data_IF_018582098839
#
_entry.id   IF_018582098839
#
_cell.length_a   1.000
_cell.length_b   1.000
_cell.length_c   1.000
_cell.angle_alpha   90.00
_cell.angle_beta   90.00
_cell.angle_gamma   90.00
#
_symmetry.space_group_name_H-M   'P 1'
#
loop_
_entity.id
_entity.type
_entity.pdbx_description
1 polymer ?
#
# COMPACT_ATOMS: atom_id res chain seq x y z
N UNK A 1 -17.44 13.98 -6.08
CA UNK A 1 -15.99 13.61 -5.19
C UNK A 1 -14.83 13.25 -5.53
N UNK A 2 -14.52 12.12 -6.67
CA UNK A 2 -13.88 11.79 -7.59
C UNK A 2 -12.80 12.50 -8.72
N UNK A 3 -13.73 13.14 -9.36
CA UNK A 3 -13.53 14.78 -9.92
C UNK A 3 -12.43 15.39 -9.70
N UNK A 4 -12.65 16.01 -8.58
CA UNK A 4 -12.18 17.01 -8.00
C UNK A 4 -10.69 16.12 -6.93
N UNK A 5 -10.75 15.10 -6.22
CA UNK A 5 -9.44 14.44 -6.12
C UNK A 5 -8.69 14.35 -7.16
N UNK A 6 -9.01 13.67 -8.74
CA UNK A 6 -8.51 13.88 -9.70
C UNK A 6 -7.93 15.27 -10.06
N UNK A 7 -8.28 16.10 -9.87
CA UNK A 7 -7.21 17.52 -9.93
C UNK A 7 -6.52 17.89 -8.97
N UNK A 8 -6.93 17.03 -7.66
CA UNK A 8 -5.75 17.51 -6.76
C UNK A 8 -4.09 16.46 -7.08
N UNK A 9 -4.80 15.60 -7.47
CA UNK A 9 -3.76 14.69 -8.03
C UNK A 9 -2.84 15.08 -9.25
N UNK A 10 -3.64 15.51 -9.97
CA UNK A 10 -3.06 16.06 -11.17
C UNK A 10 -2.04 17.43 -10.83
N UNK A 11 -2.03 18.49 -9.83
CA UNK A 11 -2.10 19.58 -9.34
C UNK A 11 -0.58 19.27 -8.85
N UNK A 12 -0.81 18.42 -8.03
CA UNK A 12 0.34 17.49 -7.46
C UNK A 12 1.38 17.02 -7.98
N UNK A 13 0.97 16.49 -8.98
CA UNK A 13 2.22 15.84 -9.89
C UNK A 13 2.65 16.69 -11.17
N UNK A 14 1.90 18.18 -11.45
CA UNK A 14 2.55 18.70 -12.08
C UNK A 14 3.04 20.32 -11.33
N UNK A 15 3.18 19.91 -9.48
CA UNK A 15 3.81 20.87 -9.07
C UNK A 15 5.41 20.17 -8.97
N UNK A 16 5.45 19.16 -8.91
CA UNK A 16 6.57 18.10 -9.06
C UNK A 16 7.39 18.12 -10.43
N UNK A 17 6.89 18.55 -11.52
CA UNK A 17 7.52 18.95 -12.96
C UNK A 17 8.18 20.38 -13.28
N UNK A 18 8.17 21.02 -12.09
CA UNK A 18 8.91 22.16 -12.55
C UNK A 18 10.33 22.70 -12.25
N UNK A 19 11.13 21.76 -11.54
CA UNK A 19 12.30 21.85 -11.66
C UNK A 19 13.24 21.89 -12.72
N UNK A 20 14.00 22.68 -12.42
CA UNK A 20 15.30 23.09 -13.61
C UNK A 20 16.32 22.20 -13.45
N UNK A 21 17.30 22.03 -14.62
CA UNK A 21 18.58 21.64 -14.15
C UNK A 21 19.34 22.58 -13.05
N UNK A 22 20.00 24.01 -13.23
CA UNK A 22 20.77 24.47 -12.04
C UNK A 22 20.76 24.13 -10.88
N UNK A 23 19.84 23.06 -10.49
CA UNK A 23 19.92 22.83 -8.99
C UNK A 23 21.26 21.63 -9.02
N UNK A 24 22.02 20.66 -10.22
CA UNK A 24 22.74 19.93 -9.77
C UNK A 24 24.07 20.78 -9.21
N UNK A 25 24.60 19.94 -9.01
CA UNK A 25 26.23 19.88 -8.65
C UNK A 25 26.87 21.08 -7.44
N UNK A 26 26.03 21.68 -7.15
CA UNK A 26 25.68 22.62 -5.83
C UNK A 26 26.13 21.75 -3.92
N UNK A 27 25.63 20.54 -3.94
CA UNK A 27 25.31 19.77 -3.17
C UNK A 27 25.93 18.40 -3.15
N UNK A 28 26.83 17.69 -2.58
CA UNK A 28 27.30 16.34 -2.67
C UNK A 28 26.70 15.28 -0.76
N UNK A 29 26.46 14.29 -1.80
CA UNK A 29 26.53 13.20 -0.84
C UNK A 29 27.81 13.09 0.16
N UNK A 30 28.00 12.69 1.40
CA UNK A 30 29.09 12.72 2.46
C UNK A 30 29.96 12.12 2.37
N UNK A 31 29.95 10.95 1.95
CA UNK A 31 31.22 10.14 1.38
C UNK A 31 32.33 10.75 0.76
N UNK A 32 31.77 11.02 -0.76
CA UNK A 32 32.78 11.99 -1.81
C UNK A 32 32.41 13.17 -1.92
N UNK A 33 32.07 13.53 -1.04
CA UNK A 33 31.75 14.99 -1.08
C UNK A 33 32.83 16.19 -0.89
N UNK A 34 34.00 15.81 -0.46
CA UNK A 34 35.30 16.43 -0.67
C UNK A 34 35.73 16.50 -1.65
N UNK A 35 36.27 15.04 -2.21
CA UNK A 35 36.51 14.39 -3.54
C UNK A 35 35.72 15.04 -4.97
N UNK A 36 34.39 15.04 -4.44
CA UNK A 36 34.10 15.89 -6.23
C UNK A 36 34.06 17.70 -5.87
N UNK A 37 34.12 18.28 -4.56
CA UNK A 37 34.38 19.55 -4.19
C UNK A 37 35.53 19.86 -5.10
N UNK A 38 36.68 19.16 -4.78
CA UNK A 38 38.25 19.15 -5.29
C UNK A 38 38.35 19.04 -6.86
N UNK A 39 37.69 17.83 -7.70
CA UNK A 39 37.56 17.55 -8.51
C UNK A 39 36.93 18.85 -9.15
N UNK A 40 35.91 19.04 -8.71
CA UNK A 40 34.93 20.56 -9.08
C UNK A 40 36.10 21.88 -9.50
N UNK A 41 36.77 22.14 -8.51
CA UNK A 41 37.28 23.29 -7.97
C UNK A 41 39.12 23.15 -8.92
N UNK A 42 39.45 22.12 -9.09
CA UNK A 42 40.80 21.92 -9.70
C UNK A 42 41.03 21.54 -11.20
N UNK A 43 40.30 20.94 -11.55
CA UNK A 43 40.05 20.53 -13.28
C UNK A 43 38.63 20.83 -13.68
N UNK A 44 37.60 20.79 -13.14
CA UNK A 44 36.38 21.03 -14.09
C UNK A 44 35.22 22.04 -13.80
N UNK A 45 36.28 23.63 -13.66
CA UNK A 45 35.65 24.77 -13.54
C UNK A 45 35.09 24.93 -14.38
N UNK A 46 35.75 25.21 -15.83
CA UNK A 46 35.36 25.46 -16.67
C UNK A 46 34.08 25.21 -17.55
N UNK A 47 34.27 23.88 -17.46
CA UNK A 47 32.54 23.12 -17.85
C UNK A 47 31.69 23.48 -16.59
N UNK A 48 31.55 23.62 -15.53
CA UNK A 48 30.73 24.23 -14.52
C UNK A 48 30.24 25.62 -15.22
N UNK A 49 31.29 26.44 -14.96
CA UNK A 49 30.66 28.11 -15.77
C UNK A 49 29.82 27.78 -16.67
N UNK A 50 30.17 27.13 -18.08
CA UNK A 50 29.05 27.16 -18.62
C UNK A 50 27.99 26.44 -18.57
N UNK A 51 28.10 25.09 -17.98
CA UNK A 51 26.52 25.19 -17.18
C UNK A 51 25.56 26.51 -16.24
N UNK A 52 26.35 27.13 -15.65
CA UNK A 52 25.38 27.84 -14.87
C UNK A 52 24.94 29.42 -15.92
N UNK A 53 25.88 29.45 -16.95
CA UNK A 53 25.76 30.51 -17.70
C UNK A 53 24.97 30.32 -18.98
N UNK A 54 24.93 29.38 -19.58
CA UNK A 54 24.31 29.06 -21.23
C UNK A 54 22.90 28.31 -21.03
N UNK A 55 21.82 29.41 -21.58
CA UNK A 55 20.98 28.87 -21.51
C UNK A 55 20.47 27.88 -22.92
N UNK A 56 20.32 26.08 -22.87
CA UNK A 56 20.40 25.48 -23.87
C UNK A 56 19.65 25.94 -25.00
N UNK A 57 19.71 25.83 -26.15
CA UNK A 57 19.02 25.79 -26.94
C UNK A 57 18.01 24.75 -27.09
N UNK A 58 16.83 24.71 -27.57
CA UNK A 58 15.71 23.75 -26.84
C UNK A 58 15.63 22.83 -27.76
N UNK A 59 16.96 22.21 -28.75
CA UNK A 59 17.00 21.00 -29.32
C UNK A 59 17.78 20.12 -28.89
N UNK A 60 18.64 20.29 -27.60
CA UNK A 60 19.89 19.55 -27.00
C UNK A 60 19.58 19.49 -25.48
N UNK A 61 18.73 18.67 -25.21
CA UNK A 61 18.34 18.30 -23.64
C UNK A 61 19.68 17.75 -22.95
N UNK A 62 21.10 18.01 -23.58
CA UNK A 62 22.38 16.99 -22.78
C UNK A 62 23.42 18.17 -22.64
N UNK A 63 23.55 19.24 -23.58
CA UNK A 63 24.63 19.43 -24.37
C UNK A 63 25.27 20.09 -22.74
N UNK A 64 24.92 20.53 -21.78
CA UNK A 64 26.01 21.18 -20.48
C UNK A 64 25.64 20.54 -19.69
N UNK A 65 25.09 19.72 -18.99
CA UNK A 65 25.24 18.89 -18.07
C UNK A 65 26.21 17.72 -18.42
N UNK A 66 26.19 17.06 -19.45
CA UNK A 66 26.86 15.75 -19.79
C UNK A 66 28.76 16.43 -19.12
N UNK A 67 28.96 17.26 -20.51
CA UNK A 67 30.29 17.63 -20.23
C UNK A 67 31.06 17.67 -18.54
N UNK A 68 29.82 18.64 -17.79
CA UNK A 68 30.45 18.20 -16.09
C UNK A 68 30.62 16.93 -15.42
N UNK A 69 29.49 15.99 -16.44
CA UNK A 69 29.54 14.78 -15.81
C UNK A 69 30.97 14.06 -16.10
N UNK A 70 31.17 14.22 -17.47
CA UNK A 70 32.24 13.04 -18.18
C UNK A 70 33.67 14.14 -17.18
N UNK A 71 33.81 15.18 -16.91
CA UNK A 71 34.87 15.68 -16.33
C UNK A 71 35.19 15.53 -15.08
N UNK A 72 34.02 15.12 -14.06
CA UNK A 72 34.44 14.85 -12.88
C UNK A 72 34.63 13.03 -13.27
N UNK A 73 33.93 12.37 -13.60
CA UNK A 73 34.00 10.88 -14.34
C UNK A 73 35.40 10.67 -14.56
N UNK A 74 36.05 11.41 -15.88
CA UNK A 74 37.35 11.34 -16.03
C UNK A 74 38.63 10.98 -15.22
N UNK A 75 38.11 12.38 -14.10
CA UNK A 75 39.06 12.09 -12.97
C UNK A 75 38.93 11.98 -11.39
N UNK A 76 38.07 10.68 -11.72
CA UNK A 76 37.79 10.03 -10.44
C UNK A 76 38.42 8.05 -10.49
N UNK A 77 38.68 7.60 -9.83
CA UNK A 77 40.01 7.01 -9.47
C UNK A 77 38.41 5.68 -9.66
N UNK A 78 38.70 4.40 -10.81
CA UNK A 78 38.42 3.38 -10.96
C UNK A 78 37.43 2.49 -9.64
N UNK A 79 38.19 2.38 -8.82
CA UNK A 79 37.46 2.28 -7.70
C UNK A 79 36.27 3.00 -6.69
N UNK A 80 36.34 4.35 -7.30
CA UNK A 80 35.51 5.29 -6.71
C UNK A 80 34.36 4.59 -7.68
N UNK A 81 34.43 5.02 -8.98
CA UNK A 81 33.49 4.42 -10.12
C UNK A 81 32.68 2.67 -10.20
N UNK A 82 33.37 2.04 -9.67
CA UNK A 82 33.05 0.75 -9.28
C UNK A 82 31.89 0.54 -8.39
N UNK A 83 32.49 1.48 -7.20
CA UNK A 83 31.67 1.91 -6.26
C UNK A 83 30.10 2.20 -6.28
N UNK A 84 30.20 3.41 -7.12
CA UNK A 84 29.19 4.23 -7.85
C UNK A 84 28.29 3.10 -8.43
N UNK A 85 28.80 2.29 -9.26
CA UNK A 85 28.11 1.54 -9.77
C UNK A 85 27.20 0.49 -9.34
N UNK A 86 27.58 0.13 -8.13
CA UNK A 86 27.49 -0.91 -6.85
C UNK A 86 26.08 -0.39 -6.11
N UNK A 87 26.17 1.10 -5.91
CA UNK A 87 25.54 1.70 -5.32
C UNK A 87 24.17 2.09 -6.20
N UNK A 88 24.10 2.00 -7.34
CA UNK A 88 23.34 2.08 -8.26
C UNK A 88 22.46 0.78 -8.47
N UNK A 89 23.15 -0.56 -8.32
CA UNK A 89 22.47 -1.75 -8.11
C UNK A 89 21.73 -2.12 -6.78
N UNK A 90 22.00 -1.42 -5.95
CA UNK A 90 21.39 -1.48 -4.59
C UNK A 90 20.44 -0.66 -4.01
N UNK A 91 20.39 0.55 -5.16
CA UNK A 91 18.99 1.81 -5.26
C UNK A 91 18.12 0.92 -6.47
N UNK A 92 18.46 0.61 -7.11
CA UNK A 92 17.62 -0.21 -8.34
C UNK A 92 16.63 -1.34 -7.90
N UNK A 93 17.37 -1.79 -6.77
CA UNK A 93 16.42 -2.80 -5.75
C UNK A 93 15.86 -2.53 -5.19
N UNK A 94 15.54 -0.96 -4.93
CA UNK A 94 14.68 -0.58 -3.72
C UNK A 94 13.46 -0.22 -4.16
N UNK A 95 12.98 -0.21 -5.58
CA UNK A 95 11.03 -0.37 -5.61
C UNK A 95 10.49 -1.50 -5.10
N UNK A 96 11.32 -2.83 -5.93
CA UNK A 96 11.07 -3.82 -5.45
C UNK A 96 11.09 -4.35 -4.14
N UNK A 97 11.94 -4.21 -3.68
CA UNK A 97 12.62 -4.61 -1.92
C UNK A 97 11.00 -3.25 -1.27
N UNK A 98 10.78 -2.14 -1.23
CA UNK A 98 10.37 -1.67 -0.67
C UNK A 98 8.38 -2.15 -1.31
N UNK A 99 8.30 -2.94 -2.26
CA UNK A 99 6.97 -3.57 -2.96
C UNK A 99 6.79 -4.56 -1.79
N UNK A 100 8.02 -5.25 -1.50
CA UNK A 100 7.45 -6.52 -0.90
C UNK A 100 7.41 -6.59 0.59
N UNK A 101 8.02 -5.25 1.12
CA UNK A 101 7.63 -4.90 2.33
C UNK A 101 6.31 -4.15 2.41
N UNK A 102 5.66 -3.19 1.73
CA UNK A 102 4.79 -2.27 1.65
C UNK A 102 3.12 -2.90 1.90
N UNK A 103 2.32 -1.81 2.02
CA UNK A 103 1.19 -2.13 2.45
C UNK A 103 0.57 -2.65 0.99
N UNK A 104 -0.83 -3.55 0.82
CA UNK A 104 -1.01 -3.61 -0.86
C UNK A 104 -2.50 -2.28 -0.77
N UNK A 105 -2.64 -2.16 -2.38
CA UNK A 105 -3.79 -0.92 -2.62
C UNK A 105 -4.85 -1.30 -1.26
N UNK A 106 -5.51 -2.57 -1.75
CA UNK A 106 -6.21 -3.53 -0.95
C UNK A 106 -6.53 -3.30 0.76
N UNK A 107 -5.00 -3.02 1.25
CA UNK A 107 -5.15 -3.26 2.66
C UNK A 107 -5.21 -1.64 3.12
N UNK A 108 -4.75 -0.57 2.69
CA UNK A 108 -5.08 1.30 2.26
C UNK A 108 -6.16 0.81 2.14
N UNK A 109 -6.90 0.72 1.30
CA UNK A 109 -8.14 1.13 0.91
C UNK A 109 -9.40 0.37 1.60
N UNK A 110 -8.65 -0.85 2.61
CA UNK A 110 -10.14 -0.77 3.57
C UNK A 110 -9.81 0.01 4.85
N UNK A 111 -8.70 0.69 4.80
CA UNK A 111 -8.70 1.94 6.16
C UNK A 111 -9.31 2.66 5.73
N UNK A 112 -9.28 3.15 4.28
CA UNK A 112 -9.55 4.29 3.87
C UNK A 112 -11.10 4.15 3.71
N UNK A 113 -11.75 3.84 3.83
CA UNK A 113 -13.78 2.96 4.20
C UNK A 113 -13.86 3.87 5.54
N UNK A 114 -13.06 3.71 6.63
CA UNK A 114 -12.91 4.06 7.59
C UNK A 114 -12.38 5.60 8.19
N UNK A 115 -10.89 5.99 7.67
CA UNK A 115 -10.48 6.76 8.16
C UNK A 115 -9.50 7.18 6.75
N UNK A 116 -10.48 7.52 6.04
CA UNK A 116 -9.48 8.55 4.19
C UNK A 116 -8.33 9.37 4.47
N UNK A 117 -8.65 10.23 5.61
CA UNK A 117 -7.32 11.02 5.64
C UNK A 117 -6.23 10.83 6.12
N UNK A 118 -6.08 9.71 7.39
CA UNK A 118 -5.00 8.48 7.29
C UNK A 118 -4.71 7.76 6.55
N UNK A 119 -5.50 6.68 5.21
CA UNK A 119 -5.18 6.30 4.83
C UNK A 119 -3.95 6.46 3.74
N UNK A 120 -4.73 8.30 3.02
CA UNK A 120 -3.78 9.18 2.52
C UNK A 120 -2.86 9.20 3.06
N UNK A 121 -2.40 9.56 4.33
CA UNK A 121 -1.00 10.27 4.86
C UNK A 121 -0.31 8.45 4.46
N UNK A 122 -0.54 7.40 4.91
CA UNK A 122 -0.01 6.68 4.72
C UNK A 122 0.19 5.70 3.50
N UNK A 123 -0.55 6.26 2.24
CA UNK A 123 0.28 6.33 1.00
C UNK A 123 0.64 6.93 0.57
N UNK A 124 1.06 8.34 1.12
CA UNK A 124 1.86 9.35 0.68
C UNK A 124 3.03 9.34 1.52
N UNK A 125 3.46 8.46 2.74
CA UNK A 125 4.49 8.01 3.74
C UNK A 125 5.05 6.94 3.00
N UNK A 126 4.53 6.01 1.85
CA UNK A 126 4.77 4.51 1.40
C UNK A 126 4.95 4.92 0.24
N UNK A 127 6.00 4.87 -0.37
CA UNK A 127 6.91 5.46 -2.00
C UNK A 127 6.77 3.81 -2.57
N UNK A 128 5.94 2.75 -2.18
CA UNK A 128 6.18 1.77 -2.67
C UNK A 128 4.85 0.68 -2.72
N UNK A 129 3.97 -0.04 -3.67
CA UNK A 129 3.03 -0.96 -3.61
C UNK A 129 3.29 -2.32 -4.14
N UNK A 130 2.79 -3.35 -2.69
CA UNK A 130 2.73 -4.47 -3.06
C UNK A 130 2.33 -5.09 -4.25
N UNK A 131 2.99 -5.24 -5.46
CA UNK A 131 1.96 -5.77 -6.57
C UNK A 131 1.12 -7.03 -6.14
N UNK A 132 0.39 -7.01 -6.78
CA UNK A 132 -1.08 -8.14 -6.69
C UNK A 132 -1.29 -8.57 -8.24
N UNK A 133 -1.24 -9.78 -8.36
CA UNK A 133 -1.61 -10.02 -9.70
C UNK A 133 -2.95 -9.96 -10.72
N UNK A 134 -2.78 -9.82 -11.26
CA UNK A 134 -4.22 -9.20 -12.17
C UNK A 134 -5.15 -10.65 -12.18
N UNK A 135 -6.62 -10.40 -12.02
CA UNK A 135 -7.15 -11.09 -11.95
C UNK A 135 -6.51 -12.10 -10.62
N UNK A 136 -6.09 -12.06 -9.33
CA UNK A 136 -5.98 -12.54 -8.50
C UNK A 136 -6.73 -11.50 -7.27
N UNK A 137 -7.93 -11.33 -7.16
CA UNK A 137 -8.86 -10.45 -6.50
C UNK A 137 -8.87 -11.07 -5.06
N UNK A 138 -8.02 -10.45 -4.16
CA UNK A 138 -7.96 -10.80 -2.53
C UNK A 138 -9.24 -10.82 -2.24
N UNK A 139 -9.96 -11.68 -1.57
CA UNK A 139 -11.18 -11.14 -1.22
C UNK A 139 -11.19 -10.54 0.35
N UNK A 140 -11.60 -9.78 0.05
CA UNK A 140 -12.03 -8.67 1.33
C UNK A 140 -11.96 -9.21 2.56
N UNK A 141 -12.96 -10.15 2.30
CA UNK A 141 -13.34 -10.95 3.69
C UNK A 141 -12.55 -12.51 4.15
N UNK A 142 -11.96 -12.88 3.67
CA UNK A 142 -10.56 -13.38 3.59
C UNK A 142 -9.60 -12.64 4.62
N UNK A 143 -9.24 -11.82 3.80
CA UNK A 143 -8.25 -10.76 4.62
C UNK A 143 -9.00 -9.85 5.96
N UNK A 144 -10.03 -9.93 6.02
CA UNK A 144 -10.80 -9.42 7.08
C UNK A 144 -11.16 -10.67 7.79
N UNK A 145 -10.66 -12.42 7.59
CA UNK A 145 -11.24 -13.54 8.38
C UNK A 145 -10.37 -13.58 9.86
N UNK A 146 -11.04 -13.97 10.49
CA UNK A 146 -10.39 -14.30 12.15
C UNK A 146 -9.59 -15.82 12.01
N UNK A 147 -8.41 -15.72 12.06
CA UNK A 147 -7.97 -17.10 12.15
C UNK A 147 -7.82 -17.39 13.44
N UNK A 148 -7.69 -18.79 13.66
CA UNK A 148 -8.29 -19.05 15.40
C UNK A 148 -6.96 -19.00 15.92
N UNK A 149 -7.05 -18.71 17.44
CA UNK A 149 -5.62 -18.46 17.90
C UNK A 149 -4.82 -17.37 17.71
N UNK A 150 -5.54 -15.93 16.95
CA UNK A 150 -4.47 -14.67 16.97
C UNK A 150 -4.99 -14.02 18.09
N UNK A 151 -4.33 -13.02 18.55
CA UNK A 151 -3.75 -12.38 19.63
C UNK A 151 -4.98 -11.10 19.24
N UNK A 152 -5.76 -11.16 20.37
CA UNK A 152 -7.07 -10.19 20.34
C UNK A 152 -6.87 -8.96 20.98
N UNK A 153 -6.57 -8.06 19.91
CA UNK A 153 -6.33 -6.22 20.27
C UNK A 153 -7.59 -5.90 21.08
N UNK A 154 -7.23 -5.84 22.76
CA UNK A 154 -8.39 -5.09 23.41
C UNK A 154 -9.29 -4.15 22.72
N UNK A 155 -10.49 -3.94 22.94
CA UNK A 155 -11.33 -2.90 22.82
C UNK A 155 -10.86 -1.68 23.79
N UNK A 156 -10.12 -0.57 23.37
CA UNK A 156 -9.64 0.55 24.34
C UNK A 156 -10.66 1.68 24.69
N UNK A 157 -10.21 1.80 26.01
CA UNK A 157 -11.27 3.31 26.11
C UNK A 157 -11.04 4.44 25.45
N UNK A 158 -11.83 5.39 24.98
CA UNK A 158 -11.93 6.58 24.59
C UNK A 158 -10.74 7.20 24.99
N UNK A 159 -9.81 8.05 26.30
CA UNK A 159 -8.82 8.32 26.06
C UNK A 159 -7.17 7.57 25.51
N UNK A 160 -7.64 6.51 25.60
CA UNK A 160 -6.37 5.16 24.93
C UNK A 160 -6.64 5.43 23.60
N UNK A 161 -7.83 5.48 23.12
CA UNK A 161 -7.46 5.16 21.82
C UNK A 161 -7.81 6.94 21.03
N UNK A 162 -7.96 7.76 21.84
CA UNK A 162 -7.33 9.14 21.07
C UNK A 162 -6.20 9.63 21.08
N UNK A 163 -5.25 8.74 22.07
CA UNK A 163 -3.80 9.05 22.75
C UNK A 163 -3.15 8.20 21.15
N UNK A 164 -3.91 6.82 20.64
CA UNK A 164 -3.04 6.19 19.77
C UNK A 164 -3.12 6.80 18.67
N UNK A 165 -4.34 7.43 18.64
CA UNK A 165 -4.88 7.93 17.11
C UNK A 165 -4.01 9.07 16.68
N UNK A 166 -3.72 9.57 17.93
CA UNK A 166 -2.75 11.13 17.61
C UNK A 166 -1.28 10.79 17.46
N UNK A 167 -1.41 9.48 18.21
CA UNK A 167 0.46 9.14 17.76
C UNK A 167 0.35 8.28 16.43
N UNK A 168 -0.69 7.81 15.97
CA UNK A 168 -0.82 6.85 14.56
C UNK A 168 -0.73 8.32 13.22
N UNK A 169 -0.85 9.34 13.17
CA UNK A 169 -1.18 10.91 13.02
C UNK A 169 0.25 11.15 13.13
N UNK A 170 0.64 11.20 14.12
CA UNK A 170 2.09 12.55 14.26
C UNK A 170 3.58 11.11 13.41
N UNK A 171 3.40 9.75 13.55
CA UNK A 171 4.22 8.99 12.89
C UNK A 171 3.76 8.88 11.31
N UNK A 172 2.39 8.32 11.02
CA UNK A 172 2.55 8.84 9.69
C UNK A 172 2.65 10.61 9.03
N UNK A 173 2.88 11.19 9.29
CA UNK A 173 3.60 12.72 9.18
C UNK A 173 4.69 12.94 8.82
N UNK A 174 5.22 12.06 10.32
CA UNK A 174 6.67 11.79 10.49
C UNK A 174 7.27 11.46 8.96
N UNK A 175 6.78 10.34 8.69
CA UNK A 175 7.11 9.43 7.48
C UNK A 175 6.77 9.68 6.30
N UNK A 176 5.75 10.80 5.94
CA UNK A 176 5.54 11.45 4.72
C UNK A 176 6.53 12.65 4.85
N UNK A 177 6.98 13.22 5.83
CA UNK A 177 8.36 14.09 5.60
C UNK A 177 9.56 13.57 5.57
N UNK A 178 9.56 12.76 6.32
CA UNK A 178 10.81 12.04 6.16
C UNK A 178 11.09 11.24 4.72
N UNK A 179 9.86 10.75 3.48
CA UNK A 179 10.08 10.24 2.57
C UNK A 179 10.21 11.63 1.81
N UNK A 180 9.50 13.06 1.67
CA UNK A 180 9.67 14.03 0.97
C UNK A 180 11.15 14.50 1.47
N UNK A 181 11.55 14.73 2.28
CA UNK A 181 12.85 14.85 2.66
C UNK A 181 14.25 14.02 2.07
N UNK A 182 14.02 12.72 2.27
CA UNK A 182 14.84 11.56 1.11
C UNK A 182 14.74 12.00 -0.16
N UNK A 183 13.73 11.94 -0.72
CA UNK A 183 13.45 12.11 -2.11
C UNK A 183 13.92 13.66 -2.51
N UNK A 184 13.79 14.72 -1.91
CA UNK A 184 14.79 15.70 -1.86
C UNK A 184 15.98 15.78 -2.10
N UNK A 185 16.32 15.49 -1.15
CA UNK A 185 18.28 15.51 -1.01
C UNK A 185 18.88 14.50 -2.43
N UNK A 186 18.30 13.26 -2.38
CA UNK A 186 18.46 12.38 -3.84
C UNK A 186 18.34 13.18 -5.30
N UNK A 187 17.12 14.22 -5.56
CA UNK A 187 16.85 14.67 -6.60
C UNK A 187 18.21 16.02 -6.56
N UNK A 188 18.51 16.76 -5.61
CA UNK A 188 19.99 17.79 -5.85
C UNK A 188 20.85 17.15 -5.53
N UNK A 189 21.49 16.21 -5.12
CA UNK A 189 22.82 15.61 -4.38
C UNK A 189 23.07 13.95 -5.35
N UNK A 190 22.25 14.09 -6.12
CA UNK A 190 22.40 12.59 -7.78
C UNK A 190 21.87 13.54 -9.00
N UNK A 191 22.54 12.80 -10.26
CA UNK A 191 21.89 12.91 -11.38
C UNK A 191 21.64 11.88 -12.02
N UNK A 192 20.29 11.97 -12.71
CA UNK A 192 20.47 10.27 -13.47
C UNK A 192 20.78 10.53 -14.66
N UNK A 193 21.44 9.63 -15.25
CA UNK A 193 22.06 9.37 -15.98
C UNK A 193 21.72 9.49 -17.50
N UNK A 194 20.23 9.16 -17.71
CA UNK A 194 19.84 9.29 -19.01
C UNK A 194 18.43 10.25 -19.32
N UNK A 195 18.93 11.19 -18.19
CA UNK A 195 18.03 12.40 -18.19
C UNK A 195 18.52 13.73 -17.24
N UNK A 196 19.64 14.19 -17.59
CA UNK A 196 20.38 14.65 -16.62
C UNK A 196 20.13 15.91 -16.03
N UNK A 197 19.52 16.33 -17.21
CA UNK A 197 18.40 18.09 -16.92
C UNK A 197 17.42 17.88 -16.05
N UNK A 198 16.63 16.67 -15.68
CA UNK A 198 15.83 16.49 -15.23
C UNK A 198 15.34 15.96 -13.51
N UNK A 199 16.08 16.62 -12.65
CA UNK A 199 16.09 16.51 -11.14
C UNK A 199 15.29 15.72 -10.59
N UNK A 200 13.74 15.74 -10.58
CA UNK A 200 12.72 15.27 -10.40
C UNK A 200 11.79 14.27 -10.29
N UNK A 201 12.83 13.70 -11.33
CA UNK A 201 12.30 12.04 -11.50
C UNK A 201 12.15 11.10 -10.31
N UNK A 202 13.17 11.14 -9.47
CA UNK A 202 13.28 10.32 -7.62
C UNK A 202 12.06 10.78 -6.99
N UNK A 203 11.77 11.74 -7.14
CA UNK A 203 10.73 12.43 -6.36
C UNK A 203 9.45 12.19 -7.08
N UNK A 204 9.28 12.52 -8.89
CA UNK A 204 7.92 11.85 -9.16
C UNK A 204 7.53 10.28 -9.19
N UNK A 205 8.72 9.39 -8.66
CA UNK A 205 8.50 7.85 -8.55
C UNK A 205 7.73 7.59 -7.05
N UNK A 206 8.25 8.58 -6.22
CA UNK A 206 7.76 8.47 -4.70
C UNK A 206 6.79 9.23 -4.55
N UNK A 207 5.83 9.97 -5.31
CA UNK A 207 4.85 10.89 -4.75
C UNK A 207 3.42 9.87 -6.42
N UNK A 208 4.28 9.22 -7.44
CA UNK A 208 3.12 8.60 -8.16
C UNK A 208 3.23 6.83 -7.18
N UNK A 209 3.19 7.03 -6.15
CA UNK A 209 2.87 5.65 -5.56
C UNK A 209 1.08 6.77 -4.77
N UNK A 210 1.19 7.41 -4.75
CA UNK A 210 0.05 7.63 -4.17
C UNK A 210 -0.69 7.98 -5.05
N UNK A 211 -1.18 8.27 -6.55
CA UNK A 211 -1.82 7.86 -7.71
C UNK A 211 -2.56 6.04 -7.61
N UNK A 212 -1.26 4.92 -7.65
CA UNK A 212 -1.66 4.17 -7.30
C UNK A 212 -2.42 3.46 -6.14
N UNK A 213 -2.27 4.00 -5.20
CA UNK A 213 -2.91 3.78 -4.01
C UNK A 213 -4.56 4.82 -4.03
N UNK A 214 -4.43 5.58 -4.78
CA UNK A 214 -6.35 6.12 -5.29
C UNK A 214 -6.80 5.46 -6.00
N UNK A 215 -5.90 4.96 -6.96
CA UNK A 215 -6.92 4.00 -8.13
C UNK A 215 -7.06 2.78 -7.18
N UNK A 216 -6.59 2.09 -6.71
CA UNK A 216 -6.97 1.03 -5.32
C UNK A 216 -7.52 1.39 -4.91
N UNK A 217 -7.87 2.06 -3.78
CA UNK A 217 -8.72 2.61 -3.00
C UNK A 217 -9.63 2.75 -3.46
N UNK A 218 -10.28 3.30 -4.85
CA UNK A 218 -11.00 3.68 -5.30
C UNK A 218 -11.94 2.35 -6.09
N UNK A 219 -10.87 1.45 -5.92
CA UNK A 219 -11.75 -0.31 -6.65
C UNK A 219 -11.87 -0.95 -5.73
N UNK A 220 -11.79 -0.57 -4.23
CA UNK A 220 -11.96 -0.75 -2.62
C UNK A 220 -13.46 -0.42 -2.67
N UNK A 221 -13.75 1.02 -2.62
CA UNK A 221 -14.60 1.73 -2.65
C UNK A 221 -16.16 0.98 -3.66
N UNK A 222 -16.10 0.87 -5.16
CA UNK A 222 -16.82 -0.26 -5.77
C UNK A 222 -17.33 -1.14 -5.62
N UNK A 223 -16.26 -2.52 -4.73
CA UNK A 223 -16.65 -3.39 -4.49
C UNK A 223 -16.88 -3.49 -2.90
N UNK A 224 -16.31 -3.01 -1.97
CA UNK A 224 -16.71 -3.01 -0.81
C UNK A 224 -17.31 -1.85 0.25
N UNK A 225 -18.09 -1.93 0.91
CA UNK A 225 -18.71 -1.15 1.38
C UNK A 225 -19.04 -1.52 3.15
N UNK A 226 -18.91 -0.74 3.87
CA UNK A 226 -19.25 -1.08 5.46
C UNK A 226 -20.26 -0.52 5.56
N UNK A 227 -21.26 -1.65 5.82
CA UNK A 227 -22.38 -1.01 6.52
C UNK A 227 -22.76 -1.11 8.09
N UNK A 228 -22.75 0.15 8.43
CA UNK A 228 -22.84 0.29 10.29
C UNK A 228 -24.26 0.24 10.54
N UNK A 229 -24.29 -0.80 11.75
CA UNK A 229 -25.53 -1.01 12.28
C UNK A 229 -26.06 0.90 12.43
N UNK A 230 -27.38 0.94 12.08
CA UNK A 230 -28.06 2.02 12.26
C UNK A 230 -28.08 2.48 14.28
N UNK A 231 -27.06 2.94 14.86
CA UNK A 231 -27.26 3.82 15.49
C UNK A 231 -28.63 4.66 15.79
N UNK A 232 -29.29 4.45 16.79
CA UNK A 232 -30.94 5.34 17.72
C UNK A 232 -31.09 6.73 16.88
N UNK A 233 -30.00 7.29 16.82
CA UNK A 233 -29.59 8.88 16.55
C UNK A 233 -28.55 8.73 15.27
N UNK A 234 -28.64 9.16 14.29
CA UNK A 234 -28.08 9.64 13.13
C UNK A 234 -27.10 11.07 13.50
N UNK A 235 -25.70 10.67 13.10
CA UNK A 235 -24.47 12.25 13.42
C UNK A 235 -25.10 13.36 12.65
N UNK A 236 -25.39 13.83 13.14
CA UNK A 236 -26.05 15.12 12.65
C UNK A 236 -25.36 16.25 12.32
N UNK A 237 -23.92 16.50 12.58
CA UNK A 237 -22.87 17.25 12.77
C UNK A 237 -21.49 16.77 11.90
N UNK A 238 -20.98 17.85 10.91
CA UNK A 238 -19.70 17.79 10.49
C UNK A 238 -18.55 17.36 11.48
N UNK A 239 -18.89 18.05 12.65
CA UNK A 239 -18.14 17.82 13.95
C UNK A 239 -18.08 16.27 14.51
N UNK A 240 -18.80 15.18 14.26
CA UNK A 240 -19.07 14.10 14.14
C UNK A 240 -18.31 13.42 13.60
N UNK A 241 -18.12 14.00 12.10
CA UNK A 241 -17.67 13.20 10.70
C UNK A 241 -16.26 13.23 11.40
N UNK A 242 -15.37 14.17 11.66
CA UNK A 242 -14.18 14.29 12.01
C UNK A 242 -13.73 14.25 13.56
N UNK A 243 -14.36 13.48 14.52
CA UNK A 243 -14.51 13.14 15.31
C UNK A 243 -14.12 11.80 15.09
N UNK A 244 -14.72 11.27 14.06
CA UNK A 244 -15.20 9.91 13.96
C UNK A 244 -13.90 9.31 13.04
N UNK A 245 -13.35 10.10 12.54
CA UNK A 245 -11.54 10.53 11.80
C UNK A 245 -10.95 9.73 12.38
N UNK A 246 -10.53 10.77 13.68
CA UNK A 246 -9.65 10.32 15.03
C UNK A 246 -9.76 9.30 16.21
N UNK A 247 -11.02 8.37 15.45
CA UNK A 247 -11.44 7.73 16.37
C UNK A 247 -11.06 5.59 15.56
N UNK A 248 -9.91 5.63 16.14
CA UNK A 248 -9.32 4.01 15.68
C UNK A 248 -10.01 3.11 15.68
N UNK A 249 -9.64 2.19 14.81
CA UNK A 249 -10.83 0.97 14.16
C UNK A 249 -11.24 0.26 15.51
N UNK A 250 -10.59 -0.23 16.06
CA UNK A 250 -10.69 -0.79 17.37
C UNK A 250 -11.08 -0.47 18.46
N UNK A 251 -11.37 1.62 18.35
CA UNK A 251 -11.98 1.74 19.56
C UNK A 251 -13.72 2.42 18.96
N UNK A 252 -14.14 2.17 17.87
CA UNK A 252 -15.35 2.23 17.61
C UNK A 252 -16.68 1.03 18.42
N UNK A 253 -17.55 1.42 19.11
CA UNK A 253 -18.20 0.66 19.95
C UNK A 253 -19.53 0.28 19.09
N UNK A 254 -19.33 0.36 17.66
CA UNK A 254 -20.65 0.04 16.95
C UNK A 254 -20.63 -0.90 15.96
N UNK A 255 -21.43 -2.20 16.11
CA UNK A 255 -21.08 -3.44 15.25
C UNK A 255 -21.22 -3.23 13.58
N UNK A 256 -19.76 -3.59 12.77
CA UNK A 256 -19.82 -3.22 11.64
C UNK A 256 -20.07 -4.38 10.66
N UNK A 257 -20.94 -4.53 9.45
CA UNK A 257 -20.82 -5.45 8.72
C UNK A 257 -20.36 -5.21 7.41
N UNK A 258 -19.46 -5.94 6.36
CA UNK A 258 -18.90 -5.90 5.34
C UNK A 258 -19.86 -6.41 4.26
N UNK A 259 -20.32 -5.37 3.40
CA UNK A 259 -20.96 -6.02 2.17
C UNK A 259 -19.98 -5.79 1.27
N UNK A 260 -19.88 -7.02 0.58
CA UNK A 260 -19.25 -7.24 -0.75
C UNK A 260 -20.47 -6.71 -2.04
N UNK A 261 -20.05 -5.90 -2.70
CA UNK A 261 -21.15 -5.27 -4.01
C UNK A 261 -21.07 -6.56 -5.00
N UNK A 262 -21.79 -6.58 -5.58
CA UNK A 262 -21.34 -7.27 -7.39
C UNK A 262 -20.51 -6.95 -7.97
N UNK A 263 -19.96 -7.84 -9.12
CA UNK A 263 -18.83 -7.21 -9.99
C UNK A 263 -19.14 -6.08 -10.95
N UNK A 264 -18.41 -4.74 -10.68
CA UNK A 264 -19.21 -3.97 -11.93
C UNK A 264 -17.70 -3.90 -13.40
N UNK A 265 -17.91 -3.36 -14.03
CA UNK A 265 -17.02 -3.15 -15.10
C UNK A 265 -16.14 -2.21 -14.78
N UNK A 266 -16.55 -1.33 -13.94
CA UNK A 266 -15.71 -0.08 -13.55
C UNK A 266 -14.69 -1.01 -12.42
N UNK A 267 -15.19 -1.47 -11.77
CA UNK A 267 -14.33 -2.50 -10.71
C UNK A 267 -13.08 -3.25 -11.32
N UNK A 268 -13.80 -3.89 -12.59
CA UNK A 268 -12.56 -4.67 -13.30
C UNK A 268 -11.54 -3.99 -14.08
N UNK A 269 -12.13 -3.08 -14.36
CA UNK A 269 -11.18 -1.60 -15.00
C UNK A 269 -10.00 -0.75 -14.30
N UNK A 270 -10.37 -1.00 -13.11
CA UNK A 270 -9.65 0.12 -12.24
C UNK A 270 -8.54 -0.88 -11.11
N UNK A 271 -9.24 -2.44 -11.27
CA UNK A 271 -8.24 -3.38 -10.72
C UNK A 271 -7.50 -3.28 -11.80
N UNK A 272 -7.31 -3.86 -12.81
CA UNK A 272 -6.31 -4.00 -14.00
C UNK A 272 -5.71 -2.77 -14.18
N UNK A 273 -5.80 -1.54 -13.82
CA UNK A 273 -5.18 -0.49 -14.06
C UNK A 273 -4.37 -0.66 -12.81
N UNK A 274 -4.91 -0.46 -11.84
CA UNK A 274 -3.72 -0.34 -10.35
C UNK A 274 -3.13 -1.53 -10.61
N UNK A 275 -3.26 -2.65 -10.80
CA UNK A 275 -2.46 -3.92 -11.07
C UNK A 275 -1.03 -3.53 -12.04
N UNK A 276 -1.21 -3.38 -13.25
CA UNK A 276 -0.96 -2.17 -14.08
C UNK A 276 0.30 -1.31 -13.61
N UNK A 277 -0.48 -0.78 -13.36
CA UNK A 277 0.21 1.03 -12.91
C UNK A 277 1.25 0.69 -11.46
N UNK A 278 0.72 -0.57 -10.58
CA UNK A 278 1.78 -1.36 -10.14
C UNK A 278 3.37 -1.40 -10.56
N UNK A 279 3.32 -2.65 -11.53
CA UNK A 279 4.10 -2.99 -12.20
C UNK A 279 5.23 -2.27 -12.62
N UNK A 280 3.85 -0.90 -13.86
CA UNK A 280 4.85 -0.07 -14.35
C UNK A 280 5.81 1.07 -13.29
N UNK A 281 4.81 1.05 -12.19
CA UNK A 281 5.38 1.99 -10.96
C UNK A 281 6.59 1.39 -10.54
N UNK A 282 7.03 0.24 -10.14
CA UNK A 282 8.47 -0.57 -10.56
C UNK A 282 9.62 -0.46 -10.73
N UNK A 283 8.86 -0.63 -12.33
CA UNK A 283 9.80 -0.88 -13.66
C UNK A 283 10.64 0.81 -13.47
N UNK A 284 9.45 1.87 -13.44
CA UNK A 284 10.05 3.14 -13.61
C UNK A 284 11.07 3.57 -12.57
N UNK A 285 10.48 2.81 -11.11
CA UNK A 285 11.51 3.50 -9.60
C UNK A 285 12.94 3.05 -10.47
N UNK A 286 12.69 1.29 -10.88
CA UNK A 286 14.14 0.33 -11.07
C UNK A 286 14.82 1.12 -12.07
N UNK A 287 14.33 1.82 -13.05
CA UNK A 287 15.02 2.76 -14.23
C UNK A 287 15.79 4.23 -13.35
N UNK A 288 14.40 5.05 -12.91
CA UNK A 288 15.67 6.03 -12.66
C UNK A 288 16.71 5.58 -11.44
N UNK A 289 16.21 4.97 -10.32
CA UNK A 289 17.08 4.75 -9.24
C UNK A 289 18.60 3.64 -9.67
N UNK A 290 18.45 2.65 -10.73
CA UNK A 290 19.79 2.63 -11.23
C UNK A 290 20.29 3.36 -12.20
N UNK A 291 19.86 4.43 -12.37
CA UNK A 291 20.50 5.35 -13.00
C UNK A 291 21.28 6.67 -12.44
N UNK A 292 21.34 6.31 -10.99
CA UNK A 292 21.61 7.74 -10.43
C UNK A 292 22.91 7.30 -10.41
N UNK A 293 23.80 8.58 -10.36
CA UNK A 293 25.34 8.76 -10.32
C UNK A 293 25.89 9.86 -9.26
N UNK A 294 26.58 10.05 -9.09
CA UNK A 294 27.43 11.14 -7.49
C UNK A 294 27.18 10.23 -6.46
N UNK A 295 26.44 8.69 -6.24
CA UNK A 295 26.03 8.66 -4.78
C UNK A 295 27.00 7.16 -4.21
N UNK A 296 27.67 6.89 -3.13
CA UNK A 296 28.43 5.97 -2.93
C UNK A 296 27.75 4.58 -2.09
N UNK A 297 27.62 3.58 -2.42
CA UNK A 297 27.03 2.43 -1.21
C UNK A 297 27.16 2.73 -0.17
N UNK A 298 27.51 3.46 0.71
CA UNK A 298 27.43 3.63 2.30
C UNK A 298 26.30 4.69 2.03
N UNK A 299 26.49 5.93 1.23
CA UNK A 299 25.09 7.16 1.58
C UNK A 299 23.84 6.29 0.87
N UNK A 300 24.13 5.21 -0.29
CA UNK A 300 23.07 4.57 -0.70
C UNK A 300 22.32 3.43 0.13
N UNK A 301 23.03 3.16 1.23
CA UNK A 301 22.29 2.16 2.24
C UNK A 301 21.81 2.79 3.24
N UNK A 302 22.10 4.26 3.35
CA UNK A 302 21.80 5.57 4.52
C UNK A 302 20.06 5.71 3.48
N UNK A 303 20.23 6.20 2.60
CA UNK A 303 19.09 6.21 1.79
C UNK A 303 17.71 4.66 2.01
N UNK A 304 18.42 3.84 1.33
CA UNK A 304 17.69 2.60 1.24
C UNK A 304 16.66 2.93 3.20
N UNK A 305 17.39 2.75 3.73
CA UNK A 305 16.76 2.32 5.19
C UNK A 305 15.88 3.44 5.72
N UNK A 306 16.08 4.79 5.34
CA UNK A 306 15.04 5.82 5.59
C UNK A 306 14.25 5.83 4.54
N UNK A 307 14.10 5.15 3.41
CA UNK A 307 12.79 4.61 2.85
C UNK A 307 12.20 3.44 3.05
N UNK A 308 12.93 2.45 3.67
CA UNK A 308 12.09 1.24 4.16
C UNK A 308 11.92 1.94 5.75
N UNK A 309 12.02 2.95 6.26
CA UNK A 309 11.52 2.97 7.81
C UNK A 309 10.12 3.70 7.74
N UNK A 310 9.68 5.07 6.49
CA UNK A 310 8.70 5.28 6.47
C UNK A 310 7.83 3.97 6.15
N UNK A 311 8.24 3.25 4.97
CA UNK A 311 7.46 2.25 4.54
C UNK A 311 6.91 1.22 5.92
N UNK A 312 7.99 0.97 6.82
CA UNK A 312 7.57 0.11 7.95
C UNK A 312 6.69 0.89 8.41
N UNK A 313 6.63 2.43 9.00
CA UNK A 313 5.86 2.50 10.03
C UNK A 313 4.61 2.48 9.43
N UNK A 314 3.89 3.04 8.21
CA UNK A 314 3.08 2.97 7.51
C UNK A 314 2.16 1.83 7.87
N UNK A 315 3.63 0.88 7.23
CA UNK A 315 2.34 -0.85 7.28
C UNK A 315 1.89 -1.37 8.89
N UNK A 316 3.11 -1.13 10.05
CA UNK A 316 2.45 -1.16 10.99
C UNK A 316 1.53 -0.29 11.88
N UNK A 317 1.08 1.15 11.05
CA UNK A 317 -0.28 1.48 11.02
C UNK A 317 -1.35 1.13 10.02
N UNK A 318 -1.44 0.64 9.54
CA UNK A 318 -1.94 -0.26 8.00
C UNK A 318 -2.23 -1.71 9.15
N UNK A 319 -2.03 -2.33 9.48
CA UNK A 319 -1.63 -3.84 10.24
C UNK A 319 -2.53 -3.24 11.15
N UNK A 320 -2.15 -2.44 12.02
CA UNK A 320 -2.93 -1.98 13.41
C UNK A 320 -4.50 -1.38 12.84
N UNK A 321 -4.55 -0.83 12.20
CA UNK A 321 -5.94 -0.33 11.77
C UNK A 321 -7.29 -1.57 11.11
N UNK A 322 -6.38 -2.48 10.27
CA UNK A 322 -6.93 -3.65 9.68
C UNK A 322 -7.40 -4.52 10.95
N UNK A 323 -6.37 -4.62 12.04
CA UNK A 323 -6.57 -5.77 12.75
C UNK A 323 -7.52 -5.27 13.93
N UNK A 324 -7.91 -4.12 14.01
CA UNK A 324 -8.65 -3.76 14.68
C UNK A 324 -10.00 -3.63 13.79
N UNK A 325 -10.43 -3.41 12.81
CA UNK A 325 -11.51 -3.63 11.94
C UNK A 325 -12.03 -4.96 11.99
N UNK A 326 -11.41 -6.12 11.85
CA UNK A 326 -11.34 -7.63 12.18
C UNK A 326 -11.78 -7.70 13.06
N UNK A 327 -11.62 -6.92 14.41
CA UNK A 327 -12.24 -7.52 15.59
C UNK A 327 -13.54 -6.67 15.93
N UNK A 328 -13.97 -6.13 15.04
CA UNK A 328 -15.32 -5.20 15.33
C UNK A 328 -16.40 -5.86 14.11
N UNK A 329 -15.39 -6.20 13.15
CA UNK A 329 -16.24 -7.16 12.41
C UNK A 329 -16.93 -8.53 12.97
N UNK A 330 -15.74 -9.52 13.63
CA UNK A 330 -16.06 -10.49 14.56
C UNK A 330 -16.96 -10.44 15.36
N UNK A 331 -16.92 -9.28 15.91
CA UNK A 331 -18.13 -9.00 17.09
C UNK A 331 -19.21 -9.35 16.60
N UNK A 332 -19.97 -8.64 15.54
CA UNK A 332 -21.00 -8.74 14.59
C UNK A 332 -21.27 -9.77 14.33
N UNK A 333 -20.44 -10.97 13.71
CA UNK A 333 -21.07 -11.98 13.33
C UNK A 333 -20.88 -13.12 14.68
N UNK A 334 -20.52 -13.04 15.30
CA UNK A 334 -20.99 -13.58 16.96
C UNK A 334 -22.48 -12.78 17.44
N UNK A 335 -22.99 -12.24 17.30
CA UNK A 335 -24.05 -10.99 17.99
C UNK A 335 -24.65 -12.01 17.15
N UNK A 336 -24.90 -11.89 15.88
CA UNK A 336 -25.57 -12.28 14.63
C UNK A 336 -25.90 -13.70 15.27
N UNK A 337 -24.88 -14.44 15.30
CA UNK A 337 -25.29 -15.79 15.48
C UNK A 337 -26.19 -16.02 16.85
N UNK A 338 -26.15 -15.12 17.73
CA UNK A 338 -26.85 -15.44 19.18
C UNK A 338 -28.15 -14.87 18.99
N UNK A 339 -28.29 -13.77 17.62
CA UNK A 339 -29.81 -13.36 17.55
C UNK A 339 -30.66 -14.03 16.58
N UNK A 340 -29.89 -15.20 16.14
CA UNK A 340 -30.61 -16.13 15.26
C UNK A 340 -30.08 -17.70 15.48
N UNK A 341 -30.64 -17.64 16.95
CA UNK A 341 -30.66 -18.73 17.77
C UNK A 341 -31.83 -19.64 17.04
N UNK A 342 -31.74 -20.28 16.06
CA UNK A 342 -32.50 -21.62 15.77
C UNK A 342 -30.88 -23.12 15.72
N UNK A 343 -31.56 -23.89 15.56
CA UNK A 343 -30.75 -25.34 16.46
C UNK A 343 -29.41 -25.42 15.32
N UNK A 344 -28.36 -24.86 15.92
CA UNK A 344 -27.21 -25.05 15.79
C UNK A 344 -26.86 -26.55 15.08
N UNK A 345 -26.91 -27.07 13.77
CA UNK A 345 -26.86 -27.77 12.88
C UNK A 345 -25.09 -28.04 12.94
N UNK A 346 -24.69 -28.69 14.08
CA UNK A 346 -22.83 -29.06 14.27
C UNK A 346 -23.14 -30.54 13.13
N UNK A 347 -22.36 -29.89 12.08
CA UNK A 347 -22.05 -31.25 11.20
C UNK A 347 -21.44 -32.36 11.91
N UNK A 348 -21.75 -32.81 12.77
CA UNK A 348 -21.35 -34.09 13.51
C UNK A 348 -21.17 -34.94 12.36
N UNK A 349 -19.97 -35.38 11.89
CA UNK A 349 -19.67 -36.45 11.11
C UNK A 349 -19.54 -37.88 11.96
N UNK A 350 -20.67 -38.29 12.13
CA UNK A 350 -20.73 -40.08 13.01
C UNK A 350 -19.73 -40.66 12.35
N UNK A 351 -19.25 -40.89 13.58
CA UNK A 351 -17.66 -42.27 12.95
C UNK A 351 -18.28 -43.85 12.37
N UNK A 352 -18.45 -44.15 11.19
CA UNK A 352 -17.88 -45.46 11.08
C UNK A 352 -18.39 -46.58 12.22
N UNK A 353 -19.85 -46.88 11.73
CA UNK A 353 -20.06 -47.99 12.84
C UNK A 353 -21.73 -47.88 13.67
N UNK A 354 -22.06 -49.40 14.72
CA UNK A 354 -23.26 -49.04 15.23
C UNK A 354 -22.83 -48.17 17.03
N UNK A 355 -23.62 -47.16 17.01
CA UNK A 355 -23.66 -46.67 18.11
C UNK A 355 -25.38 -45.93 18.38
N UNK A 356 -25.10 -45.79 19.89
CA UNK A 356 -25.73 -44.80 20.61
C UNK A 356 -25.71 -43.26 20.26
N UNK A 357 -26.19 -42.83 20.32
CA UNK A 357 -26.60 -41.02 20.48
C UNK A 357 -27.14 -40.37 21.19
N UNK A 358 -27.05 -40.24 22.36
CA UNK A 358 -27.71 -39.65 23.91
C UNK A 358 -27.98 -38.29 23.66
N UNK A 359 -28.74 -37.80 23.69
CA UNK A 359 -29.14 -36.33 23.62
C UNK A 359 -30.17 -36.06 24.90
N UNK A 360 -29.05 -35.46 25.82
CA UNK A 360 -29.92 -34.96 27.20
C UNK A 360 -30.50 -36.43 28.24
N UNK A 361 -31.16 -36.60 29.47
CA UNK A 361 -30.73 -37.36 30.25
C UNK A 361 -32.26 -38.29 29.56
N UNK A 362 -33.17 -38.12 28.84
CA UNK A 362 -34.44 -38.70 28.57
C UNK A 362 -34.16 -39.45 26.69
N UNK A 363 -33.51 -39.24 25.68
CA UNK A 363 -33.52 -39.82 24.53
C UNK A 363 -32.08 -40.17 24.02
N UNK A 364 -32.01 -41.98 24.02
CA UNK A 364 -31.08 -42.15 23.72
C UNK A 364 -31.99 -42.91 21.68
N UNK A 365 -31.11 -42.62 20.74
CA UNK A 365 -31.86 -43.56 19.67
C UNK A 365 -30.79 -44.14 18.89
N UNK A 366 -30.85 -45.24 18.54
CA UNK A 366 -29.72 -45.99 17.95
C UNK A 366 -29.78 -45.92 16.30
N UNK A 367 -28.67 -45.66 16.05
CA UNK A 367 -28.37 -45.16 14.38
C UNK A 367 -27.40 -46.34 13.83
N UNK A 368 -27.12 -47.08 12.67
CA UNK A 368 -26.74 -47.95 12.03
C UNK A 368 -26.59 -47.65 10.28
N UNK A 369 -25.32 -46.94 9.99
CA UNK A 369 -24.90 -46.47 8.98
C UNK A 369 -24.24 -47.86 8.28
N UNK A 370 -24.22 -48.28 6.98
CA UNK A 370 -24.11 -49.47 6.20
C UNK A 370 -22.84 -48.64 5.33
N UNK A 371 -21.93 -49.12 5.35
CA UNK A 371 -20.84 -48.69 4.76
C UNK A 371 -20.82 -49.04 2.98
N UNK A 372 -20.76 -47.59 2.38
CA UNK A 372 -21.06 -47.20 1.14
C UNK A 372 -19.61 -47.40 0.84
N UNK A 373 -19.46 -48.27 -0.66
CA UNK A 373 -18.51 -48.67 -1.36
C UNK A 373 -18.67 -47.75 -2.09
N UNK A 374 -17.21 -47.16 -2.81
CA UNK A 374 -16.89 -45.78 -3.76
C UNK A 374 -17.47 -46.31 -5.09
N UNK A 375 -18.63 -46.38 -5.69
CA UNK A 375 -19.02 -46.08 -7.05
C UNK A 375 -20.73 -45.99 -6.81
N UNK A 376 -21.17 -44.86 -7.02
CA UNK A 376 -22.53 -43.93 -7.86
C UNK A 376 -22.43 -43.02 -7.47
N UNK A 377 -22.50 -41.97 -8.52
CA UNK A 377 -22.05 -40.89 -8.82
C UNK A 377 -23.27 -40.85 -10.05
N UNK A 378 -24.39 -39.87 -10.22
CA UNK A 378 -25.10 -39.23 -10.71
C UNK A 378 -26.26 -40.35 -11.44
N UNK A 379 -27.55 -39.94 -11.16
CA UNK A 379 -28.49 -39.85 -11.94
C UNK A 379 -29.01 -38.42 -11.56
N UNK A 380 -30.13 -37.85 -12.33
CA UNK A 380 -31.09 -36.96 -11.97
C UNK A 380 -32.31 -37.13 -12.31
N UNK A 381 -32.95 -36.84 -10.59
CA UNK A 381 -34.32 -37.72 -10.51
C UNK A 381 -35.33 -37.15 -11.39
N UNK A 382 -36.11 -37.56 -12.45
CA UNK A 382 -37.10 -36.58 -13.31
C UNK A 382 -38.48 -37.50 -12.40
N UNK A 383 -38.98 -36.38 -11.98
CA UNK A 383 -40.85 -37.04 -11.51
C UNK A 383 -41.53 -36.85 -12.31
N UNK A 384 -42.25 -38.10 -12.32
CA UNK A 384 -43.81 -38.13 -13.05
C UNK A 384 -44.51 -38.83 -11.94
N UNK A 385 -45.57 -38.11 -11.53
CA UNK A 385 -47.11 -38.53 -11.52
C UNK A 385 -46.74 -39.07 -10.17
N UNK A 386 -48.41 -38.32 -9.31
CA UNK A 386 -49.39 -39.15 -9.16
C UNK A 386 -50.72 -38.29 -9.32
N UNK A 387 -51.70 -38.37 -10.01
CA UNK A 387 -53.10 -38.05 -9.83
C UNK A 387 -53.94 -37.77 -8.56
N UNK A 388 -54.71 -36.76 -8.74
CA UNK A 388 -56.04 -36.79 -9.31
C UNK A 388 -57.14 -36.19 -7.75
N UNK A 389 -57.78 -35.07 -8.31
CA UNK A 389 -59.81 -35.16 -8.06
C UNK A 389 -60.09 -33.95 -8.50
N UNK A 390 -61.63 -34.33 -9.03
CA UNK A 390 -62.68 -33.82 -9.92
C UNK A 390 -62.59 -33.04 -11.09
#
# INVERSE_FOLDING_TARGET
>A
MALRLCFFLLVFVSLVSTSTAAVHFTHWYGQYRKVFEQIMEDNCQEEYRTYLHEVAPKDYLSEYVTPVIDCILENLNETRKSNMAAAAVLLGLLPTTLGLVGSTTVEVGLVALRRPFLAFLLAAGAPAVSPIRTFDYIDTTELLERKPKTIRIKRMGWSSGFLISVFQYVMAAAAVVNLAFVSYEICIQTICSFAPETAYLPALWAFLAVAVHFFGTWSVHCRTRISIRPSEKPPTGLWQMLCAEFTPSASRKQAAQLEIKEETYLYIFLSWFTATGTVLHIVYGTLVFSSLIFISTSDATAVVGRYLASTLVCRVIVMYELSGLREVLGDWRQDSHHAHGGPEFIPMEAPSGSGSMSFGERLSRPWKRGSLSRTDEWQPLRGTDRHGEA
#
